data_IF_717425032653
#
_entry.id   IF_717425032653
#
_cell.length_a   1.000
_cell.length_b   1.000
_cell.length_c   1.000
_cell.angle_alpha   90.00
_cell.angle_beta   90.00
_cell.angle_gamma   90.00
#
_symmetry.space_group_name_H-M   'P 1'
#
loop_
_entity.id
_entity.type
_entity.pdbx_description
1 polymer ?
#
# COMPACT_ATOMS: atom_id res chain seq x y z
N UNK A 1 47.43 -23.05 -18.97
CA UNK A 1 46.29 -22.79 -19.85
C UNK A 1 45.29 -22.93 -19.47
N UNK A 2 45.36 -24.49 -19.12
CA UNK A 2 43.81 -24.96 -18.19
C UNK A 2 42.45 -23.98 -17.67
N UNK A 3 43.89 -23.80 -16.53
CA UNK A 3 43.14 -23.11 -15.68
C UNK A 3 42.63 -21.08 -15.86
N UNK A 4 43.39 -21.05 -17.25
CA UNK A 4 43.06 -19.42 -17.46
C UNK A 4 41.33 -19.86 -18.23
N UNK A 5 41.56 -21.00 -19.21
CA UNK A 5 40.48 -21.36 -19.90
C UNK A 5 39.23 -21.29 -19.26
N UNK A 6 39.32 -22.11 -17.95
CA UNK A 6 38.03 -22.25 -16.66
C UNK A 6 37.27 -20.46 -16.60
N UNK A 7 38.42 -20.03 -15.71
CA UNK A 7 38.22 -18.94 -15.30
C UNK A 7 37.01 -17.87 -16.46
N UNK A 8 37.74 -17.93 -17.51
CA UNK A 8 37.27 -16.90 -18.27
C UNK A 8 35.66 -17.34 -18.46
N UNK A 9 35.71 -18.90 -19.35
CA UNK A 9 34.73 -19.42 -19.36
C UNK A 9 33.38 -19.03 -18.20
N UNK A 10 34.07 -19.09 -16.85
CA UNK A 10 33.08 -18.72 -16.02
C UNK A 10 32.34 -17.71 -15.42
N UNK A 11 33.60 -16.51 -16.13
CA UNK A 11 33.06 -15.12 -16.24
C UNK A 11 32.36 -14.66 -17.39
N UNK A 12 32.54 -15.42 -18.34
CA UNK A 12 31.73 -14.77 -19.77
C UNK A 12 30.36 -15.69 -19.01
N UNK A 13 29.98 -16.46 -18.51
CA UNK A 13 28.57 -17.23 -17.74
C UNK A 13 27.78 -16.56 -16.77
N UNK A 14 28.77 -15.82 -16.09
CA UNK A 14 28.32 -15.06 -15.37
C UNK A 14 27.82 -14.09 -15.47
N UNK A 15 28.23 -13.43 -16.76
CA UNK A 15 28.17 -11.88 -17.51
C UNK A 15 26.75 -12.26 -18.05
N UNK A 16 27.04 -13.24 -19.01
CA UNK A 16 26.21 -13.72 -19.65
C UNK A 16 24.21 -13.43 -18.69
N UNK A 17 24.47 -14.35 -17.37
CA UNK A 17 23.25 -14.83 -16.91
C UNK A 17 22.98 -13.30 -16.28
N UNK A 18 23.78 -12.21 -16.00
CA UNK A 18 23.50 -10.57 -15.71
C UNK A 18 23.15 -10.30 -16.32
N UNK A 19 23.68 -10.09 -18.32
CA UNK A 19 23.04 -9.43 -19.17
C UNK A 19 21.55 -9.82 -19.22
N UNK A 20 21.23 -11.09 -19.35
CA UNK A 20 20.19 -11.58 -19.22
C UNK A 20 19.03 -11.31 -18.11
N UNK A 21 19.20 -10.97 -16.89
CA UNK A 21 18.47 -10.74 -16.00
C UNK A 21 18.30 -9.29 -15.60
N UNK A 22 19.33 -8.49 -16.02
CA UNK A 22 19.12 -6.92 -16.61
C UNK A 22 18.48 -7.15 -17.06
N UNK A 23 18.31 -7.63 -18.79
CA UNK A 23 17.51 -7.29 -20.01
C UNK A 23 15.80 -7.37 -19.47
N UNK A 24 15.84 -8.35 -18.85
CA UNK A 24 14.14 -8.78 -18.44
C UNK A 24 13.91 -7.99 -16.97
N UNK A 25 14.67 -7.55 -16.25
CA UNK A 25 14.73 -6.23 -14.84
C UNK A 25 13.99 -5.08 -15.89
N UNK A 26 14.74 -4.59 -16.85
CA UNK A 26 14.16 -3.25 -17.27
C UNK A 26 13.17 -3.22 -17.84
N UNK A 27 12.07 -4.34 -18.29
CA UNK A 27 11.24 -4.33 -18.54
C UNK A 27 10.35 -4.08 -17.49
N UNK A 28 10.35 -4.88 -16.23
CA UNK A 28 9.79 -4.11 -14.87
C UNK A 28 9.99 -2.85 -14.13
N UNK A 29 11.37 -2.42 -14.60
CA UNK A 29 11.78 -1.19 -13.97
C UNK A 29 11.12 0.06 -14.61
N UNK A 30 10.46 -0.37 -16.02
CA UNK A 30 9.54 1.15 -16.94
C UNK A 30 8.38 1.05 -16.46
N UNK A 31 8.08 -0.23 -15.77
CA UNK A 31 6.44 -0.55 -15.33
C UNK A 31 6.61 0.64 -14.10
N UNK A 32 7.31 0.23 -13.15
CA UNK A 32 7.33 0.81 -11.62
C UNK A 32 7.41 2.22 -11.86
N UNK A 33 8.42 2.94 -12.76
CA UNK A 33 8.41 4.47 -13.36
C UNK A 33 7.25 5.01 -13.66
N UNK A 34 6.28 4.16 -14.86
CA UNK A 34 4.96 4.68 -15.26
C UNK A 34 4.15 5.25 -13.60
N UNK A 35 4.08 4.09 -13.37
CA UNK A 35 3.41 4.21 -11.94
C UNK A 35 3.66 5.33 -11.11
N UNK A 36 4.93 5.47 -11.01
CA UNK A 36 5.27 6.48 -10.21
C UNK A 36 5.34 7.78 -10.96
N UNK A 37 5.03 7.86 -12.06
CA UNK A 37 4.82 9.37 -12.27
C UNK A 37 3.31 9.90 -12.64
N UNK A 38 2.47 8.51 -12.73
CA UNK A 38 1.29 8.63 -12.41
C UNK A 38 0.59 8.69 -10.98
N UNK A 39 1.00 8.29 -10.01
CA UNK A 39 1.17 8.79 -9.09
C UNK A 39 1.25 10.23 -8.32
N UNK A 40 2.16 10.89 -8.95
CA UNK A 40 2.18 12.49 -8.67
C UNK A 40 1.60 13.28 -9.07
N UNK A 41 0.75 12.80 -10.57
CA UNK A 41 -0.50 13.81 -10.66
C UNK A 41 -1.40 12.94 -9.90
N UNK A 42 -1.74 12.09 -9.31
CA UNK A 42 -2.44 11.86 -8.19
C UNK A 42 -2.80 12.38 -6.85
N UNK A 43 -1.11 12.84 -6.35
CA UNK A 43 -0.79 13.49 -5.61
C UNK A 43 -1.04 14.83 -5.18
N UNK A 44 -1.38 15.49 -6.51
CA UNK A 44 -1.93 17.14 -6.67
C UNK A 44 -3.70 17.03 -7.12
N UNK A 45 -4.09 15.85 -7.11
CA UNK A 45 -5.31 15.72 -7.24
C UNK A 45 -6.38 15.24 -5.82
N UNK A 46 -5.66 14.79 -4.54
CA UNK A 46 -5.48 14.50 -3.77
C UNK A 46 -5.40 15.31 -2.41
N UNK A 47 -4.75 16.76 -2.49
CA UNK A 47 -4.88 17.71 -2.56
C UNK A 47 -5.78 18.28 -2.04
N UNK A 48 -6.15 18.35 -3.48
CA UNK A 48 -7.89 19.10 -4.22
C UNK A 48 -8.88 18.42 -3.49
N UNK A 49 -9.05 17.51 -3.02
CA UNK A 49 -10.12 16.33 -2.53
C UNK A 49 -9.92 16.18 -1.21
N UNK A 50 -9.35 16.49 -0.36
CA UNK A 50 -8.90 16.53 1.09
C UNK A 50 -9.64 18.09 1.62
N UNK A 51 -9.97 19.02 0.96
CA UNK A 51 -10.44 19.84 1.49
C UNK A 51 -11.90 19.80 1.21
N UNK A 52 -12.36 19.50 0.54
CA UNK A 52 -13.81 18.79 0.18
C UNK A 52 -14.21 18.26 0.61
N UNK A 53 -13.50 17.50 1.18
CA UNK A 53 -13.89 16.58 2.13
C UNK A 53 -14.04 16.52 3.67
N UNK A 54 -13.17 17.59 3.84
CA UNK A 54 -13.16 18.22 5.40
C UNK A 54 -14.60 19.11 5.28
N UNK A 55 -14.68 19.57 4.38
CA UNK A 55 -16.29 20.52 4.10
C UNK A 55 -17.87 19.53 4.05
N UNK A 56 -17.68 18.29 3.91
CA UNK A 56 -18.56 17.44 3.72
C UNK A 56 -18.41 16.59 5.22
N UNK A 57 -17.31 17.09 6.07
CA UNK A 57 -17.27 16.13 7.59
C UNK A 57 -16.46 14.68 7.19
N UNK A 58 -15.96 14.58 6.09
CA UNK A 58 -15.11 13.11 5.97
C UNK A 58 -13.53 13.88 6.15
N UNK A 59 -13.54 13.10 7.48
CA UNK A 59 -11.64 12.95 8.21
C UNK A 59 -10.87 12.04 7.01
N UNK A 60 -9.86 12.20 6.78
CA UNK A 60 -8.74 11.15 6.06
C UNK A 60 -7.82 10.99 7.42
N UNK A 61 -7.55 9.61 7.84
CA UNK A 61 -6.15 9.01 8.40
C UNK A 61 -5.58 8.34 7.81
N UNK A 62 -4.16 9.15 7.77
CA UNK A 62 -3.03 7.65 7.28
C UNK A 62 -2.32 7.49 7.98
N UNK A 63 -2.34 6.04 8.04
CA UNK A 63 -1.73 5.31 9.13
C UNK A 63 -0.54 4.37 8.70
N UNK A 64 0.59 4.50 9.18
CA UNK A 64 1.42 3.27 9.02
C UNK A 64 1.22 1.57 9.87
N UNK A 65 1.84 1.45 9.06
CA UNK A 65 1.90 -0.20 9.50
C UNK A 65 2.60 -1.37 9.06
N UNK A 66 2.97 -2.73 9.52
CA UNK A 66 4.25 -3.13 9.28
C UNK A 66 3.32 -4.78 9.08
N UNK A 67 3.02 -4.72 7.61
CA UNK A 67 2.54 -5.95 6.88
C UNK A 67 3.44 -7.17 6.96
N UNK A 68 3.58 -8.06 5.80
CA UNK A 68 4.24 -8.84 5.93
C UNK A 68 5.43 -8.99 4.82
N UNK A 69 5.30 -7.78 3.84
CA UNK A 69 5.84 -7.46 3.06
C UNK A 69 6.75 -6.06 3.54
N UNK A 70 6.60 -5.58 4.65
CA UNK A 70 7.52 -4.79 5.35
C UNK A 70 6.32 -3.47 5.56
N UNK A 71 6.75 -2.02 5.62
CA UNK A 71 5.71 -1.04 5.38
C UNK A 71 4.91 -0.87 4.62
N UNK A 72 3.65 -0.71 5.54
CA UNK A 72 2.48 -0.19 4.43
C UNK A 72 1.45 1.03 4.77
N UNK A 73 1.14 1.96 4.30
CA UNK A 73 0.28 2.99 4.21
C UNK A 73 -1.04 2.47 4.16
N UNK A 74 -1.76 3.19 4.91
CA UNK A 74 -3.54 2.68 4.83
C UNK A 74 -3.78 3.90 5.36
N UNK A 75 -4.38 4.38 4.28
CA UNK A 75 -5.61 5.52 4.39
C UNK A 75 -7.09 5.12 4.72
N UNK A 76 -7.42 5.78 5.93
CA UNK A 76 -8.72 5.61 6.29
C UNK A 76 -10.30 6.99 6.73
N UNK A 77 -10.94 6.52 5.64
CA UNK A 77 -12.05 7.66 5.64
C UNK A 77 -13.10 7.88 6.88
N UNK A 78 -13.08 8.73 7.54
CA UNK A 78 -14.12 8.79 8.91
C UNK A 78 -14.95 9.84 8.84
N UNK A 79 -16.22 9.66 8.42
CA UNK A 79 -17.62 10.56 9.05
C UNK A 79 -17.99 10.40 9.93
N UNK A 80 -18.49 11.12 10.98
CA UNK A 80 -19.68 10.85 12.48
C UNK A 80 -19.44 9.75 12.92
N UNK A 81 -17.98 9.31 13.28
CA UNK A 81 -17.55 7.98 13.98
C UNK A 81 -17.92 6.76 13.08
N UNK A 82 -18.01 7.25 11.98
CA UNK A 82 -18.33 5.67 11.39
C UNK A 82 -17.15 5.50 9.97
N UNK A 83 -16.56 4.25 9.54
CA UNK A 83 -15.79 4.21 8.81
C UNK A 83 -16.64 4.20 7.59
N UNK A 84 -16.26 5.17 6.29
CA UNK A 84 -16.59 5.30 5.01
C UNK A 84 -16.00 4.39 3.99
N UNK A 85 -14.47 3.79 4.32
CA UNK A 85 -14.16 3.27 3.27
C UNK A 85 -12.36 3.37 3.95
N UNK A 86 -11.72 2.46 3.41
CA UNK A 86 -10.30 1.81 3.79
C UNK A 86 -9.55 1.91 2.42
N UNK A 87 -8.17 2.06 2.09
CA UNK A 87 -7.71 2.62 1.31
C UNK A 87 -5.92 2.15 1.15
N UNK A 88 -5.31 0.89 1.27
CA UNK A 88 -4.02 0.57 1.42
C UNK A 88 -3.11 1.21 0.01
N UNK A 89 -2.10 2.65 0.36
CA UNK A 89 -2.09 3.79 -0.73
C UNK A 89 -0.38 3.28 -1.16
N UNK A 90 0.21 2.67 0.03
CA UNK A 90 1.49 1.78 -0.54
C UNK A 90 1.75 0.40 0.16
N UNK A 91 2.05 -0.30 -0.19
CA UNK A 91 2.73 -1.64 0.56
C UNK A 91 4.12 -2.02 -0.04
N UNK A 92 4.54 -3.28 0.43
CA UNK A 92 5.87 -4.26 -0.33
C UNK A 92 5.46 -5.60 -0.63
N UNK A 93 3.95 -6.08 -0.25
CA UNK A 93 3.40 -7.53 -0.11
C UNK A 93 3.96 -7.98 -1.20
N UNK A 94 3.45 -9.65 -1.34
CA UNK A 94 4.01 -10.75 -2.54
C UNK A 94 3.27 -10.30 -3.71
N UNK A 95 3.81 -10.42 -4.84
CA UNK A 95 2.92 -10.15 -5.63
C UNK A 95 1.79 -11.65 -5.93
N UNK A 96 0.66 -11.19 -6.25
CA UNK A 96 -0.14 -12.65 -6.39
C UNK A 96 -0.80 -12.70 -4.92
N UNK A 97 -0.36 -12.21 -4.00
CA UNK A 97 -1.54 -12.14 -2.67
C UNK A 97 -1.92 -10.98 -1.98
N UNK A 98 -1.56 -9.81 -3.00
CA UNK A 98 -1.84 -7.98 -2.50
C UNK A 98 -3.47 -8.04 -2.85
N UNK A 99 -4.08 -8.99 -3.68
CA UNK A 99 -5.40 -8.76 -4.24
C UNK A 99 -6.13 -8.30 -3.42
N UNK A 100 -6.12 -9.23 -2.31
CA UNK A 100 -6.72 -8.89 -0.96
C UNK A 100 -7.44 -7.44 -0.56
N UNK A 101 -5.84 -6.50 -1.12
CA UNK A 101 -5.83 -5.12 -0.51
C UNK A 101 -6.85 -4.50 -1.26
N UNK A 102 -7.28 -5.24 -2.50
CA UNK A 102 -8.11 -4.41 -3.97
C UNK A 102 -9.40 -3.78 -2.99
N UNK A 103 -10.13 -2.66 -3.03
CA UNK A 103 -10.86 -1.59 -3.07
C UNK A 103 -12.21 -2.70 -2.59
N UNK A 104 -12.35 -3.79 -3.77
CA UNK A 104 -13.78 -4.62 -4.07
C UNK A 104 -14.07 -5.58 -2.75
N UNK A 105 -13.51 -6.28 -2.65
CA UNK A 105 -13.59 -7.66 -2.18
C UNK A 105 -13.84 -7.35 -0.50
N UNK A 106 -12.40 -7.81 0.35
CA UNK A 106 -12.22 -7.30 1.63
C UNK A 106 -12.25 -6.31 2.01
N UNK A 107 -11.26 -5.43 1.12
CA UNK A 107 -11.31 -3.87 1.85
C UNK A 107 -12.91 -3.41 2.15
N UNK A 108 -13.29 -3.57 0.60
CA UNK A 108 -15.03 -2.79 0.78
C UNK A 108 -15.77 -2.95 2.12
N UNK A 109 -15.45 -4.34 2.68
CA UNK A 109 -16.63 -4.63 3.97
C UNK A 109 -16.15 -3.61 5.03
N UNK A 110 -15.19 -2.77 5.65
CA UNK A 110 -14.88 -1.85 6.32
C UNK A 110 -16.33 -0.52 6.28
N UNK A 111 -16.64 -0.72 5.00
CA UNK A 111 -17.32 0.75 4.76
C UNK A 111 -19.42 0.02 4.97
N UNK A 112 -19.35 -1.37 5.09
CA UNK A 112 -20.65 -1.82 5.59
C UNK A 112 -20.86 -2.67 6.91
N UNK A 113 -19.56 -3.10 7.19
CA UNK A 113 -19.90 -4.06 8.52
C UNK A 113 -19.20 -3.24 9.58
N UNK A 114 -19.35 -3.70 10.70
CA UNK A 114 -18.66 -3.24 11.79
C UNK A 114 -17.33 -4.04 11.88
N UNK A 115 -16.29 -3.59 12.58
CA UNK A 115 -14.80 -3.74 12.84
C UNK A 115 -14.42 -4.92 13.03
N UNK A 116 -15.67 -5.37 14.07
CA UNK A 116 -15.71 -6.67 14.95
C UNK A 116 -16.01 -7.90 14.26
N UNK A 117 -16.65 -7.83 12.95
CA UNK A 117 -17.33 -9.11 11.88
C UNK A 117 -16.17 -9.20 10.87
N UNK A 118 -15.21 -8.25 10.90
CA UNK A 118 -14.32 -8.36 9.93
C UNK A 118 -13.04 -8.93 10.39
N UNK A 119 -13.18 -10.58 9.86
CA UNK A 119 -11.91 -11.03 10.28
C UNK A 119 -10.55 -11.38 9.35
N UNK A 120 -9.77 -11.15 9.60
CA UNK A 120 -8.36 -11.55 8.93
C UNK A 120 -8.12 -12.26 7.53
N UNK A 121 -8.12 -12.99 6.86
CA UNK A 121 -7.89 -13.40 5.57
C UNK A 121 -7.09 -14.77 5.43
N UNK A 122 -7.13 -15.73 5.24
CA UNK A 122 -6.14 -16.90 5.31
C UNK A 122 -5.28 -16.75 4.21
N UNK A 123 -3.88 -17.18 4.78
CA UNK A 123 -3.04 -16.83 3.71
C UNK A 123 -2.17 -15.47 3.38
N UNK A 124 -3.08 -14.70 4.15
CA UNK A 124 -2.79 -13.09 4.14
C UNK A 124 -2.92 -12.65 5.52
N UNK A 125 -3.05 -13.56 6.72
CA UNK A 125 -3.19 -12.88 8.55
C UNK A 125 -2.48 -11.69 8.36
N UNK A 126 -0.83 -12.17 8.04
CA UNK A 126 -0.02 -10.99 8.92
C UNK A 126 -0.41 -9.64 8.24
N UNK A 127 -0.77 -9.35 6.47
CA UNK A 127 -1.14 -8.60 5.85
C UNK A 127 -2.33 -7.67 6.15
N UNK A 128 -3.50 -8.66 6.20
CA UNK A 128 -4.80 -8.08 6.67
C UNK A 128 -4.86 -7.53 8.57
N UNK A 129 -4.14 -8.48 8.91
CA UNK A 129 -4.33 -7.81 10.55
C UNK A 129 -3.47 -6.85 10.53
N UNK A 130 -2.54 -6.37 9.78
CA UNK A 130 -2.33 -4.69 9.57
C UNK A 130 -2.54 -4.20 9.46
N UNK A 131 -3.92 -4.35 8.45
CA UNK A 131 -4.65 -3.28 7.82
C UNK A 131 -5.62 -2.76 9.13
N UNK A 132 -6.11 -4.17 9.52
CA UNK A 132 -7.25 -4.25 10.67
C UNK A 132 -6.83 -3.20 11.58
N UNK A 133 -5.56 -3.03 12.11
CA UNK A 133 -4.71 -2.37 13.55
C UNK A 133 -4.84 -0.82 12.70
N UNK A 134 -4.34 -0.66 11.81
CA UNK A 134 -4.50 0.91 10.88
C UNK A 134 -5.60 1.44 10.95
N UNK A 135 -7.03 0.29 10.58
CA UNK A 135 -8.26 1.31 11.37
C UNK A 135 -8.72 1.00 12.48
N UNK A 136 -8.55 0.35 13.47
CA UNK A 136 -8.74 0.70 14.88
C UNK A 136 -7.63 1.95 15.35
N UNK A 137 -6.66 1.96 14.76
CA UNK A 137 -5.88 3.59 15.01
C UNK A 137 -6.37 4.68 14.58
N UNK A 138 -6.36 4.85 13.43
CA UNK A 138 -7.44 5.24 12.42
C UNK A 138 -8.93 6.39 13.45
N UNK A 139 -9.25 5.11 14.00
CA UNK A 139 -10.87 5.40 14.60
C UNK A 139 -10.13 6.20 16.15
N UNK A 140 -9.16 5.56 17.01
CA UNK A 140 -8.63 5.48 18.10
C UNK A 140 -8.28 7.06 17.53
N UNK A 141 -7.38 8.03 16.40
CA UNK A 141 -7.51 9.41 16.42
C UNK A 141 -8.28 10.19 16.28
N UNK A 142 -9.21 9.94 15.61
CA UNK A 142 -10.86 10.31 15.46
C UNK A 142 -11.07 10.38 16.51
N UNK A 143 -11.19 9.77 17.60
CA UNK A 143 -11.92 10.09 18.91
C UNK A 143 -10.87 10.67 19.95
N UNK A 144 -9.20 10.66 19.55
CA UNK A 144 -8.95 11.62 20.42
C UNK A 144 -8.80 13.23 20.04
N UNK A 145 -9.19 13.25 18.30
CA UNK A 145 -9.94 14.79 18.31
C UNK A 145 -8.86 15.42 17.34
N UNK A 146 -7.15 14.02 16.55
CA UNK A 146 -6.32 14.46 16.02
C UNK A 146 -6.46 14.43 14.42
N UNK A 147 -7.74 14.98 13.93
CA UNK A 147 -7.72 15.19 12.98
C UNK A 147 -7.52 16.52 12.01
N UNK A 148 -6.90 16.10 10.88
CA UNK A 148 -6.44 17.11 9.99
C UNK A 148 -7.38 18.31 9.56
N UNK A 149 -8.92 18.21 9.67
CA UNK A 149 -9.74 18.81 9.23
C UNK A 149 -10.31 19.85 10.57
N UNK A 150 -9.84 19.60 11.70
CA UNK A 150 -9.51 20.81 13.18
C UNK A 150 -9.35 21.68 13.29
N UNK A 151 -7.85 22.10 12.42
CA UNK A 151 -7.49 23.70 11.95
C UNK A 151 -8.01 24.67 11.81
N UNK A 152 -9.78 24.55 11.42
CA UNK A 152 -10.81 25.42 11.04
C UNK A 152 -11.77 25.17 11.78
N UNK A 153 -12.05 24.57 13.23
CA UNK A 153 -13.09 25.17 14.31
C UNK A 153 -13.24 26.38 15.09
#
# INVERSE_FOLDING_TARGET
MKSILTLTLLCVASACILALSNAHTKSYIQQNIEKQELARLEGLVDELDRELLCEQGIELFEVERRGYGGEMSVVVAIQDGSVLGVRVVRHSETPGFDDVLSPDDWIGRFAVEELEGIDAVTRATVTTGAVLLAVEDAIRLYESGVGECTEKR
#
